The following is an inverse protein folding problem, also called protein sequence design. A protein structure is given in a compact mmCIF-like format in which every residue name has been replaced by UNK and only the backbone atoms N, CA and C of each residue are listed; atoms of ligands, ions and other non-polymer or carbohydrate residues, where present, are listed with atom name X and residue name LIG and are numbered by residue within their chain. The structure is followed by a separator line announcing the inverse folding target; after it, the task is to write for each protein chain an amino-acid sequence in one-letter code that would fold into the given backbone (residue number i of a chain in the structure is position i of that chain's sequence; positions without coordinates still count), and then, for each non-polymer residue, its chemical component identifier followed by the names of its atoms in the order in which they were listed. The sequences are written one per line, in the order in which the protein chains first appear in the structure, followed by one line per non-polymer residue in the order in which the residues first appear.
data_IF_631933209722
#
_entry.id   IF_631933209722
#
_cell.length_a   1.000
_cell.length_b   1.000
_cell.length_c   1.000
_cell.angle_alpha   90.00
_cell.angle_beta   90.00
_cell.angle_gamma   90.00
#
_symmetry.space_group_name_H-M   'P 1'
#
loop_
_entity.id
_entity.type
_entity.pdbx_description
1 polymer ?
#
# COMPACT_ATOMS: atom_id res chain seq x y z
N UNK A 1 -2.40 28.71 6.26
CA UNK A 1 -1.67 29.01 7.38
C UNK A 1 -1.24 27.59 8.05
N UNK A 2 -0.05 27.28 8.46
CA UNK A 2 0.68 26.32 9.23
C UNK A 2 0.32 26.07 10.75
N UNK A 3 -0.20 25.55 11.02
CA UNK A 3 -0.31 25.41 12.34
C UNK A 3 0.79 24.80 13.09
N UNK A 4 0.73 24.95 14.45
CA UNK A 4 1.40 24.69 15.61
C UNK A 4 1.05 22.68 15.38
N UNK A 5 0.22 22.43 15.61
CA UNK A 5 -0.35 21.19 15.50
C UNK A 5 -0.25 20.57 14.38
N UNK A 6 0.13 21.40 13.13
CA UNK A 6 0.33 20.80 11.96
C UNK A 6 1.80 20.35 11.84
N UNK A 7 2.83 21.35 12.83
CA UNK A 7 4.45 21.00 12.85
C UNK A 7 4.03 19.83 13.96
N UNK A 8 3.51 19.69 15.00
CA UNK A 8 3.64 18.59 15.91
C UNK A 8 3.21 17.45 15.22
N UNK A 9 2.48 17.13 14.38
CA UNK A 9 1.96 16.07 13.72
C UNK A 9 3.24 15.43 12.24
N UNK A 10 3.78 17.06 11.94
CA UNK A 10 4.60 16.42 10.74
C UNK A 10 6.08 16.01 11.71
N UNK A 11 6.22 15.93 12.84
CA UNK A 11 7.25 15.78 13.53
C UNK A 11 7.13 14.89 14.43
N UNK A 12 6.09 13.91 14.10
CA UNK A 12 5.69 12.39 14.67
C UNK A 12 6.57 11.49 14.06
N UNK A 13 7.50 11.31 13.84
CA UNK A 13 8.59 10.31 13.45
C UNK A 13 8.32 8.84 13.34
N UNK A 14 8.24 8.61 15.01
CA UNK A 14 7.90 7.62 15.29
C UNK A 14 6.79 6.96 14.98
N UNK A 15 5.50 7.36 15.17
CA UNK A 15 4.18 6.75 14.66
C UNK A 15 4.47 6.72 13.16
N UNK A 16 4.64 7.69 12.57
CA UNK A 16 5.40 7.15 10.90
C UNK A 16 6.45 6.20 10.67
N UNK A 17 7.36 6.11 11.81
CA UNK A 17 7.90 4.23 11.73
C UNK A 17 7.55 3.61 11.58
N UNK A 18 6.48 3.56 12.99
CA UNK A 18 6.04 2.58 13.25
C UNK A 18 4.87 1.47 12.38
N UNK A 19 3.93 3.05 11.81
CA UNK A 19 3.03 2.64 10.40
C UNK A 19 3.66 1.89 9.09
N UNK A 20 4.83 2.18 8.79
CA UNK A 20 5.40 2.25 7.76
C UNK A 20 6.05 0.85 7.71
N UNK A 21 6.28 0.06 8.84
CA UNK A 21 6.81 -0.92 9.24
C UNK A 21 5.75 -1.86 9.22
N UNK A 22 4.38 -1.56 9.69
CA UNK A 22 2.88 -2.83 9.25
C UNK A 22 2.45 -2.82 7.59
N UNK A 23 3.06 -1.13 7.36
CA UNK A 23 2.41 -1.51 6.01
C UNK A 23 3.72 -2.25 4.69
N UNK A 24 4.42 -2.08 5.20
CA UNK A 24 5.95 -3.37 4.60
C UNK A 24 5.61 -4.28 4.92
N UNK A 25 5.66 -5.44 5.82
CA UNK A 25 5.27 -6.28 6.64
C UNK A 25 4.06 -7.16 5.82
N UNK A 26 2.74 -6.18 5.74
CA UNK A 26 1.58 -6.66 4.90
C UNK A 26 2.53 -7.27 3.29
N UNK A 27 2.24 -5.80 2.77
CA UNK A 27 3.31 -5.73 1.08
C UNK A 27 3.87 -7.03 1.07
N UNK A 28 5.00 -7.22 2.14
CA UNK A 28 6.14 -8.54 2.24
C UNK A 28 5.46 -9.95 2.00
N UNK A 29 4.55 -10.05 3.04
CA UNK A 29 3.51 -10.82 3.11
C UNK A 29 2.90 -11.06 1.66
N UNK A 30 2.72 -10.22 1.05
CA UNK A 30 1.92 -10.02 -0.40
C UNK A 30 2.82 -10.95 -1.66
N UNK A 31 3.82 -10.44 -1.68
CA UNK A 31 5.05 -10.43 -2.56
C UNK A 31 5.01 -11.55 -2.52
N UNK A 32 5.72 -12.40 -1.28
CA UNK A 32 5.90 -13.81 -1.09
C UNK A 32 5.23 -14.52 -1.29
N UNK A 33 3.88 -14.43 -0.76
CA UNK A 33 2.34 -15.02 -1.41
C UNK A 33 2.71 -15.48 -2.90
N UNK A 34 2.46 -14.28 -3.38
CA UNK A 34 2.55 -14.22 -4.94
C UNK A 34 3.46 -14.64 -5.08
N UNK A 35 5.12 -14.65 -5.02
CA UNK A 35 6.13 -15.55 -5.59
C UNK A 35 6.14 -17.13 -5.52
N UNK A 36 5.82 -17.34 -4.05
CA UNK A 36 5.29 -19.03 -3.84
C UNK A 36 4.43 -19.42 -5.12
N UNK A 37 3.36 -18.58 -5.23
CA UNK A 37 2.40 -19.01 -6.41
C UNK A 37 2.70 -19.08 -7.87
N UNK A 38 3.86 -18.30 -8.12
CA UNK A 38 4.09 -18.16 -9.10
C UNK A 38 3.52 -17.05 -10.26
N UNK A 39 3.32 -15.86 -8.77
CA UNK A 39 2.46 -15.22 -10.05
C UNK A 39 3.54 -13.68 -9.59
N UNK A 40 3.94 -13.22 -11.25
CA UNK A 40 4.86 -12.42 -11.12
C UNK A 40 4.55 -11.05 -11.34
N UNK A 41 3.14 -11.03 -11.92
CA UNK A 41 2.20 -9.86 -12.18
C UNK A 41 1.21 -9.72 -11.03
N UNK A 42 0.71 -9.12 -9.62
CA UNK A 42 -0.35 -8.86 -8.89
C UNK A 42 -0.75 -7.48 -8.41
N UNK A 43 -2.13 -7.36 -8.12
CA UNK A 43 -2.80 -6.63 -7.21
C UNK A 43 -2.70 -6.52 -5.81
N UNK A 44 -2.30 -5.78 -5.24
CA UNK A 44 -2.57 -5.14 -3.22
C UNK A 44 -3.82 -4.37 -3.70
N UNK A 45 -5.11 -4.94 -3.61
CA UNK A 45 -6.35 -3.84 -3.52
C UNK A 45 -6.80 -3.74 -2.04
N UNK A 46 -7.54 -2.94 -1.82
CA UNK A 46 -8.06 -2.22 -0.91
C UNK A 46 -9.46 -2.60 -0.91
N UNK A 47 -9.89 -3.36 -2.10
CA UNK A 47 -11.52 -3.81 -1.87
C UNK A 47 -11.07 -4.84 -3.10
N UNK A 48 -12.03 -5.94 -2.97
CA UNK A 48 -12.36 -7.57 -3.36
C UNK A 48 -13.85 -7.44 -3.84
N UNK A 49 -13.94 -7.59 -5.26
CA UNK A 49 -15.32 -8.60 -5.55
C UNK A 49 -15.71 -9.70 -4.77
N UNK A 50 -17.21 -9.77 -4.58
CA UNK A 50 -17.70 -10.79 -4.10
C UNK A 50 -19.21 -11.04 -4.27
N UNK A 51 -20.06 -12.35 -4.31
CA UNK A 51 -21.45 -12.91 -5.15
C UNK A 51 -22.40 -11.62 -4.73
N UNK A 52 -21.92 -11.38 -3.28
CA UNK A 52 -22.91 -10.16 -3.09
C UNK A 52 -22.45 -8.77 -2.82
N UNK A 53 -21.67 -8.01 -4.05
CA UNK A 53 -21.20 -6.78 -4.02
C UNK A 53 -19.54 -6.99 -3.64
N UNK A 54 -19.42 -5.56 -3.42
CA UNK A 54 -17.45 -5.74 -2.73
C UNK A 54 -17.33 -4.96 -1.81
N UNK A 55 -16.71 -5.76 -0.99
CA UNK A 55 -16.14 -5.65 -0.23
C UNK A 55 -14.22 -5.20 0.32
N UNK A 56 -14.11 -4.55 1.46
CA UNK A 56 -12.97 -3.77 1.77
C UNK A 56 -12.17 -4.97 2.38
N UNK A 57 -10.91 -5.09 1.79
CA UNK A 57 -9.87 -5.88 2.73
C UNK A 57 -9.32 -5.67 3.71
N UNK A 58 -8.30 -6.29 4.47
CA UNK A 58 -6.94 -5.97 5.13
C UNK A 58 -6.34 -4.52 4.95
N UNK A 59 -5.99 -4.52 3.50
CA UNK A 59 -5.30 -3.57 3.07
C UNK A 59 -6.02 -2.31 3.32
N UNK A 60 -7.24 -2.12 2.83
CA UNK A 60 -7.90 -1.03 3.24
C UNK A 60 -7.69 0.03 4.52
N UNK A 61 -8.14 -1.16 5.55
CA UNK A 61 -7.95 -0.19 6.95
C UNK A 61 -6.21 -0.51 7.29
N UNK A 62 -5.44 -0.92 6.73
CA UNK A 62 -4.51 -0.85 6.51
C UNK A 62 -3.99 1.21 5.90
N UNK A 63 -4.35 1.21 4.86
CA UNK A 63 -4.00 2.24 3.82
C UNK A 63 -4.85 3.46 3.88
N UNK A 64 -5.85 3.27 4.53
CA UNK A 64 -7.11 4.29 5.52
C UNK A 64 -7.02 4.04 6.50
N UNK A 65 -5.85 3.94 7.47
CA UNK A 65 -6.00 4.26 8.61
C UNK A 65 -6.40 5.55 9.64
N UNK A 66 -6.55 5.42 10.34
CA UNK A 66 -7.12 7.00 11.26
C UNK A 66 -6.19 6.78 12.05
N UNK A 67 -5.20 6.15 12.27
CA UNK A 67 -4.32 5.76 13.36
C UNK A 67 -3.26 7.94 13.40
N UNK A 68 -3.36 8.20 11.74
CA UNK A 68 -2.08 9.19 11.37
C UNK A 68 -3.23 9.88 10.65
N UNK A 69 -2.70 11.27 10.26
CA UNK A 69 -3.72 12.25 9.64
C UNK A 69 -3.40 12.19 8.48
N UNK A 70 -4.03 13.09 7.14
CA UNK A 70 -3.82 12.49 5.69
C UNK A 70 -2.54 13.00 5.75
N UNK A 71 -1.81 13.71 5.97
CA UNK A 71 -0.24 14.45 5.29
C UNK A 71 0.75 13.12 5.73
N UNK A 72 0.78 12.50 7.07
CA UNK A 72 1.54 11.81 7.47
C UNK A 72 1.37 10.21 6.80
N UNK A 73 0.16 10.37 6.73
CA UNK A 73 -0.24 8.92 5.67
C UNK A 73 0.03 8.88 4.88
N UNK A 74 -0.12 10.34 3.70
CA UNK A 74 0.58 10.24 2.54
C UNK A 74 2.28 10.29 2.36
N UNK A 75 2.72 11.08 3.33
CA UNK A 75 4.33 10.75 3.60
C UNK A 75 5.01 9.05 4.13
N UNK A 76 3.71 8.46 4.76
CA UNK A 76 4.17 7.32 4.87
C UNK A 76 3.55 6.40 3.37
N UNK A 77 2.96 6.26 2.75
CA UNK A 77 2.66 5.79 1.54
C UNK A 77 3.69 6.23 0.41
N UNK A 78 4.29 7.29 0.17
CA UNK A 78 5.25 7.81 -0.57
C UNK A 78 6.61 6.89 -0.13
N UNK A 79 6.85 7.48 1.04
CA UNK A 79 8.33 6.09 1.18
C UNK A 79 8.36 5.22 1.11
N UNK A 80 7.10 4.49 1.49
CA UNK A 80 7.04 2.96 1.60
C UNK A 80 6.76 2.41 0.10
N UNK A 81 6.59 3.15 -0.92
CA UNK A 81 6.21 3.02 -2.16
C UNK A 81 8.08 2.94 -3.17
N UNK A 82 8.58 3.93 -2.47
CA UNK A 82 9.63 4.55 -3.46
C UNK A 82 10.87 3.77 -2.87
N UNK A 83 10.92 2.83 -1.33
CA UNK A 83 11.84 1.91 -0.81
C UNK A 83 11.58 0.79 -1.83
N UNK A 84 10.32 -0.09 -1.87
CA UNK A 84 9.94 -0.94 -2.96
C UNK A 84 10.49 -0.77 -4.37
N UNK A 85 10.37 0.86 -4.87
CA UNK A 85 11.11 0.99 -6.22
C UNK A 85 12.58 1.07 -6.47
N UNK A 86 12.97 1.54 -5.15
CA UNK A 86 14.67 1.13 -4.73
C UNK A 86 15.31 -0.45 -4.98
N UNK A 87 14.22 -1.24 -4.03
CA UNK A 87 14.31 -2.56 -4.53
C UNK A 87 14.46 -3.45 -5.89
N UNK A 88 13.77 -2.07 -6.53
CA UNK A 88 13.99 -2.76 -8.20
C UNK A 88 12.76 -3.23 -8.64
N UNK A 89 11.50 -3.25 -7.45
CA UNK A 89 10.49 -3.46 -7.78
C UNK A 89 9.45 -2.63 -8.84
N UNK A 90 8.67 -2.93 -9.56
CA UNK A 90 8.28 -1.80 -10.71
C UNK A 90 6.80 -1.95 -9.78
N UNK A 91 6.40 -1.63 -9.14
CA UNK A 91 5.43 -0.50 -8.38
C UNK A 91 4.94 0.71 -8.52
N UNK A 92 3.44 0.33 -8.67
CA UNK A 92 2.38 1.59 -9.25
C UNK A 92 1.05 1.44 -8.78
N UNK A 93 0.68 2.90 -8.21
CA UNK A 93 -0.57 3.08 -7.81
C UNK A 93 -1.84 2.90 -8.67
N UNK A 94 -2.91 2.34 -8.50
CA UNK A 94 -4.14 1.95 -9.53
C UNK A 94 -5.01 1.75 -8.55
N UNK A 95 -5.85 1.84 -9.33
CA UNK A 95 -7.38 1.25 -8.79
C UNK A 95 -7.86 -0.11 -10.13
N UNK A 96 -8.74 -1.15 -9.10
CA UNK A 96 -9.42 -2.00 -9.02
C UNK A 96 -11.14 -2.02 -9.16
N UNK A 97 -11.18 -2.45 -10.39
CA UNK A 97 -12.66 -2.27 -10.39
C UNK A 97 -13.66 -3.59 -9.71
N UNK A 98 -14.39 -3.47 -8.36
CA UNK A 98 -15.01 -4.21 -7.71
C UNK A 98 -16.51 -4.75 -8.40
N UNK A 99 -17.04 -4.04 -9.72
CA UNK A 99 -17.94 -4.21 -9.89
C UNK A 99 -19.22 -3.10 -8.99
N UNK A 100 -20.19 -2.71 -9.90
CA UNK A 100 -21.72 -2.20 -9.84
C UNK A 100 -20.46 -0.51 -9.26
N UNK A 101 -19.92 -0.06 -9.95
CA UNK A 101 -18.94 1.00 -10.00
C UNK A 101 -17.91 1.31 -8.97
N UNK A 102 -17.75 0.53 -7.67
CA UNK A 102 -16.57 0.41 -6.84
C UNK A 102 -15.61 -0.04 -7.26
N UNK A 103 -14.55 1.23 -7.38
CA UNK A 103 -13.19 1.29 -7.34
C UNK A 103 -12.64 2.06 -6.83
N UNK A 104 -11.70 0.35 -6.36
CA UNK A 104 -10.67 0.40 -4.98
C UNK A 104 -9.58 0.89 -5.45
N UNK A 105 -8.71 1.44 -4.08
CA UNK A 105 -7.18 1.55 -4.71
C UNK A 105 -6.41 0.24 -4.49
N UNK A 106 -5.45 0.48 -5.28
CA UNK A 106 -4.38 -0.55 -5.09
C UNK A 106 -2.86 -0.28 -5.38
N UNK A 107 -2.16 -1.31 -5.32
CA UNK A 107 -0.43 -1.62 -5.94
C UNK A 107 -0.52 -1.79 -6.58
N UNK A 108 -0.09 -1.88 -7.90
CA UNK A 108 0.33 -2.96 -8.71
C UNK A 108 1.48 -3.65 -8.97
N UNK A 109 1.97 -4.32 -9.09
CA UNK A 109 3.45 -4.84 -8.55
C UNK A 109 3.35 -5.62 -9.86
N UNK A 110 4.43 -5.54 -10.41
CA UNK A 110 4.74 -5.76 -12.15
C UNK A 110 6.21 -6.58 -12.23
N UNK A 111 6.11 -7.53 -13.03
CA UNK A 111 7.24 -8.60 -13.33
C UNK A 111 8.49 -8.57 -12.26
N UNK A 112 7.74 -9.03 -10.87
CA UNK A 112 9.27 -9.25 -9.39
C UNK A 112 10.11 -9.87 -9.63
N UNK A 113 9.84 -11.09 -10.72
CA UNK A 113 10.88 -12.07 -11.56
C UNK A 113 12.27 -11.40 -11.83
N UNK A 114 12.14 -10.13 -12.76
CA UNK A 114 12.93 -9.65 -12.55
C UNK A 114 13.87 -8.68 -12.02
N UNK A 115 13.56 -8.68 -10.74
CA UNK A 115 14.29 -8.16 -9.69
C UNK A 115 15.33 -9.11 -8.77
N UNK A 116 15.03 -10.48 -9.13
CA UNK A 116 15.75 -11.65 -9.05
C UNK A 116 17.41 -11.83 -10.07
N UNK A 117 16.97 -11.12 -11.08
CA UNK A 117 18.03 -11.34 -12.34
C UNK A 117 18.83 -10.13 -12.43
N UNK A 118 18.84 -9.70 -10.97
CA UNK A 118 20.23 -8.40 -10.80
C UNK A 118 21.21 -8.72 -9.99
#
# INVERSE_FOLDING_TARGET
MVTKENLKDWLDVSSRSKYAKKLEEYIDSKIKINALDGKTTFYISAGRYTRDGSTKTPFYDLWYTGELSETNRKLVHDLVINRYREFGFNVSKTSVDCGWNNNYFALEFKDIDKVLQQ
#
